data_IF_583028502872
#
_entry.id   IF_583028502872
#
_cell.length_a   1.000
_cell.length_b   1.000
_cell.length_c   1.000
_cell.angle_alpha   90.00
_cell.angle_beta   90.00
_cell.angle_gamma   90.00
#
_symmetry.space_group_name_H-M   'P 1'
#
loop_
_entity.id
_entity.type
_entity.pdbx_description
1 polymer ?
#
# COMPACT_ATOMS: atom_id res chain seq x y z
N UNK A 1 6.92 -15.59 11.61
CA UNK A 1 5.86 -14.31 11.17
C UNK A 1 4.49 -15.32 11.52
N UNK A 2 3.66 -14.39 12.45
CA UNK A 2 2.27 -14.87 11.99
C UNK A 2 1.38 -14.99 10.76
N UNK A 3 0.52 -15.11 10.80
CA UNK A 3 -0.51 -15.34 9.34
C UNK A 3 -1.22 -13.54 10.03
N UNK A 4 -1.23 -12.96 10.79
CA UNK A 4 -1.63 -12.04 10.30
C UNK A 4 -0.57 -10.79 10.06
N UNK A 5 0.27 -11.17 10.60
CA UNK A 5 1.75 -10.66 10.28
C UNK A 5 2.10 -10.52 9.06
N UNK A 6 2.10 -11.53 8.24
CA UNK A 6 1.94 -11.35 6.41
C UNK A 6 0.74 -10.68 5.59
N UNK A 7 -0.75 -10.79 6.54
CA UNK A 7 -1.48 -10.21 5.64
C UNK A 7 -0.84 -8.79 5.71
N UNK A 8 -0.28 -7.82 6.61
CA UNK A 8 0.33 -6.93 6.39
C UNK A 8 1.23 -5.98 5.62
N UNK A 9 2.24 -7.19 5.48
CA UNK A 9 3.40 -7.37 4.55
C UNK A 9 2.60 -7.17 2.77
N UNK A 10 1.54 -7.92 2.73
CA UNK A 10 1.55 -8.51 1.62
C UNK A 10 0.73 -7.12 1.00
N UNK A 11 0.05 -6.57 2.09
CA UNK A 11 -1.04 -5.43 1.78
C UNK A 11 0.10 -3.90 1.95
N UNK A 12 0.93 -3.97 2.61
CA UNK A 12 2.13 -2.85 2.22
C UNK A 12 2.66 -3.50 0.44
N UNK A 13 3.07 -4.21 0.16
CA UNK A 13 3.33 -4.71 -1.33
C UNK A 13 2.46 -4.33 -2.04
N UNK A 14 0.93 -4.88 -2.02
CA UNK A 14 -0.01 -4.13 -2.85
C UNK A 14 -0.09 -2.69 -2.66
N UNK A 15 -0.24 -1.71 -1.66
CA UNK A 15 0.31 -0.47 -1.94
C UNK A 15 1.30 0.07 -2.29
N UNK A 16 2.74 -0.15 -2.47
CA UNK A 16 3.70 -0.03 -3.19
C UNK A 16 3.35 -0.50 -5.29
N UNK A 17 2.58 -1.21 -5.12
CA UNK A 17 1.99 -1.80 -6.88
C UNK A 17 1.09 -1.05 -7.19
N UNK A 18 0.55 -0.37 -6.14
CA UNK A 18 -0.65 0.13 -6.92
C UNK A 18 0.01 1.99 -6.91
N UNK A 19 0.75 2.58 -5.99
CA UNK A 19 2.01 3.77 -6.36
C UNK A 19 2.34 3.40 -7.90
N UNK A 20 2.83 2.24 -8.02
CA UNK A 20 3.73 1.89 -9.34
C UNK A 20 2.84 2.40 -10.39
N UNK A 21 1.83 1.34 -10.31
CA UNK A 21 0.79 1.75 -11.63
C UNK A 21 -0.02 3.28 -11.65
N UNK A 22 -0.39 3.65 -10.80
CA UNK A 22 -1.00 4.94 -10.53
C UNK A 22 0.42 6.10 -11.07
N UNK A 23 1.74 6.14 -10.88
CA UNK A 23 2.86 6.83 -11.35
C UNK A 23 2.59 6.58 -13.19
N UNK A 24 2.81 5.50 -13.53
CA UNK A 24 2.58 5.15 -14.99
C UNK A 24 1.82 5.68 -15.43
N UNK A 25 0.65 5.34 -14.91
CA UNK A 25 -1.15 5.72 -15.66
C UNK A 25 -0.78 7.25 -15.58
N UNK A 26 -0.63 7.94 -14.52
CA UNK A 26 -0.48 9.67 -14.68
C UNK A 26 0.36 10.07 -15.81
N UNK A 27 1.46 9.08 -16.55
CA UNK A 27 2.57 9.73 -17.46
C UNK A 27 1.95 8.83 -18.10
N UNK A 28 0.96 8.44 -18.56
CA UNK A 28 0.66 7.47 -19.83
C UNK A 28 -0.76 7.94 -20.29
N UNK A 29 -1.56 8.65 -19.40
CA UNK A 29 -2.83 9.56 -19.45
C UNK A 29 -2.87 10.11 -21.04
N UNK A 30 -3.96 9.51 -21.48
CA UNK A 30 -4.63 10.69 -22.57
C UNK A 30 -5.56 11.33 -22.37
N UNK A 31 -6.32 11.08 -21.52
CA UNK A 31 -7.72 11.44 -20.70
C UNK A 31 -7.83 11.39 -19.79
N UNK A 32 -9.00 12.55 -19.27
CA UNK A 32 -9.09 13.18 -18.20
C UNK A 32 -9.46 11.87 -17.06
N UNK A 33 -10.25 11.38 -17.83
CA UNK A 33 -10.81 9.92 -16.83
C UNK A 33 -9.85 9.22 -15.92
N UNK A 34 -8.84 8.76 -17.13
CA UNK A 34 -7.27 8.55 -16.48
C UNK A 34 -6.79 9.20 -15.69
N UNK A 35 -6.55 9.97 -15.58
CA UNK A 35 -6.13 10.90 -14.14
C UNK A 35 -6.94 11.03 -13.27
N UNK A 36 -7.93 10.65 -13.26
CA UNK A 36 -8.94 10.71 -12.04
C UNK A 36 -8.67 9.41 -11.91
N UNK A 37 -8.49 8.43 -12.45
CA UNK A 37 -8.63 6.61 -12.07
C UNK A 37 -7.50 6.69 -11.20
N UNK A 38 -6.05 7.24 -12.00
CA UNK A 38 -4.72 6.63 -11.10
C UNK A 38 -4.36 7.81 -10.09
N UNK A 39 -5.08 8.83 -10.24
CA UNK A 39 -4.81 9.79 -9.01
C UNK A 39 -5.51 9.02 -7.45
N UNK A 40 -6.95 9.05 -8.08
CA UNK A 40 -7.48 7.95 -6.83
C UNK A 40 -7.42 6.50 -5.95
N UNK A 41 -6.05 5.76 -7.62
CA UNK A 41 -5.45 5.02 -7.10
C UNK A 41 -4.31 5.26 -6.27
N UNK A 42 -3.70 6.35 -6.31
CA UNK A 42 -2.34 6.94 -5.26
C UNK A 42 -3.39 7.06 -4.27
N UNK A 43 -3.75 8.05 -4.13
CA UNK A 43 -4.86 8.79 -2.87
C UNK A 43 -4.82 7.00 -1.67
N UNK A 44 -5.78 6.00 -2.29
CA UNK A 44 -5.72 4.80 -2.16
C UNK A 44 -4.76 3.97 -1.56
N UNK A 45 -3.80 4.40 -2.12
CA UNK A 45 -2.38 3.74 -1.79
C UNK A 45 -1.41 3.97 -0.60
N UNK A 46 -1.27 5.28 -0.74
CA UNK A 46 -0.88 6.32 -0.04
C UNK A 46 -1.68 5.94 1.89
N UNK A 47 -3.32 5.92 2.00
CA UNK A 47 -3.79 5.73 3.06
C UNK A 47 -3.76 4.34 3.49
N UNK A 48 -3.84 3.18 2.36
CA UNK A 48 -3.43 2.08 2.92
C UNK A 48 -2.13 1.45 3.08
N UNK A 49 -0.99 2.24 2.62
CA UNK A 49 0.15 1.82 3.54
C UNK A 49 0.60 2.64 4.46
N UNK A 50 0.03 3.75 5.06
CA UNK A 50 -0.04 4.67 6.33
C UNK A 50 -0.86 3.87 7.48
N UNK A 51 -1.84 3.13 6.66
CA UNK A 51 -2.63 2.55 8.14
C UNK A 51 -2.00 0.48 8.33
N UNK A 52 -1.70 0.00 7.14
CA UNK A 52 -0.64 -1.12 7.33
C UNK A 52 0.70 -1.40 7.79
N UNK A 53 1.55 0.44 7.87
CA UNK A 53 2.51 0.68 8.53
C UNK A 53 2.37 0.51 10.36
N UNK A 54 1.14 1.71 10.13
CA UNK A 54 0.97 1.73 11.59
C UNK A 54 0.37 0.20 12.39
N UNK A 55 -0.22 -0.14 11.36
CA UNK A 55 -0.59 -1.94 12.30
C UNK A 55 1.03 -2.80 12.62
N UNK A 56 1.64 -2.63 11.45
CA UNK A 56 3.16 -2.77 11.39
C UNK A 56 3.81 -2.99 12.87
N UNK A 57 4.03 -1.29 12.85
CA UNK A 57 4.47 -0.53 13.95
C UNK A 57 3.87 -1.38 15.65
N UNK A 58 2.96 -1.13 15.54
CA UNK A 58 1.78 -1.94 16.89
C UNK A 58 2.67 -3.21 16.93
N UNK A 59 2.37 -3.89 16.07
CA UNK A 59 2.74 -5.69 16.53
C UNK A 59 4.07 -5.50 16.56
N UNK A 60 5.01 -4.41 16.10
CA UNK A 60 6.89 -4.76 16.57
C UNK A 60 6.95 -4.53 18.09
N UNK A 61 5.94 -3.36 18.60
CA UNK A 61 5.61 -2.62 20.22
C UNK A 61 5.62 -3.72 20.99
N UNK A 62 4.36 -4.91 20.56
CA UNK A 62 3.90 -5.54 21.29
C UNK A 62 4.86 -6.94 21.44
N UNK A 63 5.98 -6.75 20.70
CA UNK A 63 6.36 -8.12 20.61
C UNK A 63 6.08 -9.08 19.71
N UNK A 64 5.25 -8.90 18.86
CA UNK A 64 3.84 -9.62 18.25
C UNK A 64 5.01 -10.16 16.29
N UNK A 65 5.87 -8.68 16.42
CA UNK A 65 6.28 -9.49 15.24
C UNK A 65 7.49 -10.33 15.01
N UNK A 66 7.77 -10.96 14.44
CA UNK A 66 8.78 -12.10 14.54
C UNK A 66 9.38 -12.60 12.92
N UNK A 67 10.32 -11.73 12.71
CA UNK A 67 10.87 -12.15 11.12
C UNK A 67 11.68 -13.22 11.94
N UNK A 68 10.93 -14.39 11.55
CA UNK A 68 12.11 -15.58 11.32
C UNK A 68 13.03 -15.59 10.18
#
# INVERSE_FOLDING_TARGET
MKPCDRNIVITLDLAEKMLQIAQQGESDQEDTGCGILYGVLRDAAFKIKGLADKEKQSHIRKGWWKED
#
